data_IF_768148194628
#
_entry.id   IF_768148194628
#
_cell.length_a   1.000
_cell.length_b   1.000
_cell.length_c   1.000
_cell.angle_alpha   90.00
_cell.angle_beta   90.00
_cell.angle_gamma   90.00
#
_symmetry.space_group_name_H-M   'P 1'
#
loop_
_entity.id
_entity.type
_entity.pdbx_description
1 polymer ?
#
# COMPACT_ATOMS: atom_id res chain seq x y z
N UNK A 1 -23.98 40.50 11.77
CA UNK A 1 -23.80 39.07 12.24
C UNK A 1 -22.81 38.61 11.46
N UNK A 2 -21.76 37.73 11.83
CA UNK A 2 -20.87 37.37 11.31
C UNK A 2 -20.96 35.99 11.69
N UNK A 3 -21.20 34.70 10.29
CA UNK A 3 -20.95 33.83 10.47
C UNK A 3 -20.19 32.79 10.66
N UNK A 4 -20.64 31.73 11.45
CA UNK A 4 -19.00 30.94 12.47
C UNK A 4 -18.72 30.06 10.86
N UNK A 5 -17.39 30.67 10.42
CA UNK A 5 -16.90 28.99 9.76
C UNK A 5 -16.94 27.65 9.84
N UNK A 6 -17.67 26.65 10.39
CA UNK A 6 -17.28 25.53 10.69
C UNK A 6 -17.34 24.69 9.71
N UNK A 7 -16.01 24.22 8.97
CA UNK A 7 -15.99 23.53 7.92
C UNK A 7 -15.07 22.69 8.28
N UNK A 8 -15.84 21.14 9.24
CA UNK A 8 -14.76 20.13 9.66
C UNK A 8 -14.09 19.63 8.06
N UNK A 9 -12.64 19.46 8.56
CA UNK A 9 -11.89 18.52 8.17
C UNK A 9 -10.88 18.07 9.24
N UNK A 10 -11.29 17.31 9.86
CA UNK A 10 -10.68 16.37 10.35
C UNK A 10 -9.38 15.49 9.57
N UNK A 11 -8.62 15.19 9.75
CA UNK A 11 -7.73 14.34 9.49
C UNK A 11 -6.40 14.08 10.53
N UNK A 12 -5.95 14.11 12.01
CA UNK A 12 -4.89 13.15 12.29
C UNK A 12 -3.35 13.63 11.77
N UNK A 13 -3.04 14.54 12.63
CA UNK A 13 -1.68 14.87 12.81
C UNK A 13 -1.01 13.94 13.94
N UNK A 14 -0.80 12.58 13.22
CA UNK A 14 0.03 11.63 14.21
C UNK A 14 1.11 10.86 13.78
N UNK A 15 2.28 10.91 14.31
CA UNK A 15 3.09 9.76 13.86
C UNK A 15 4.01 9.14 12.99
N UNK A 16 3.34 9.32 11.36
CA UNK A 16 4.18 8.25 10.58
C UNK A 16 3.65 9.36 9.59
N UNK A 17 4.53 9.87 8.36
CA UNK A 17 4.00 10.79 7.26
C UNK A 17 3.82 9.19 6.15
N UNK A 18 2.99 8.37 6.62
CA UNK A 18 2.29 7.54 4.87
C UNK A 18 1.19 7.58 4.70
N UNK A 19 0.71 8.43 3.44
CA UNK A 19 -0.56 8.66 3.09
C UNK A 19 -1.26 7.59 2.94
N UNK A 20 -2.87 7.68 3.39
CA UNK A 20 -3.80 6.88 3.25
C UNK A 20 -3.63 6.11 2.54
N UNK A 21 -3.75 6.41 0.90
CA UNK A 21 -3.43 5.33 -0.12
C UNK A 21 -2.57 5.04 -0.18
N UNK A 22 -1.47 5.39 0.69
CA UNK A 22 -0.87 3.94 0.93
C UNK A 22 -0.45 3.12 1.63
N UNK A 23 -1.23 3.06 3.23
CA UNK A 23 -2.00 2.54 3.74
C UNK A 23 -2.57 1.28 2.75
N UNK A 24 -3.40 2.06 2.47
CA UNK A 24 -4.81 0.81 1.90
C UNK A 24 -4.21 -0.23 0.54
N UNK A 25 -3.25 0.55 -0.15
CA UNK A 25 -2.37 -0.61 -0.86
C UNK A 25 -1.43 -1.42 -0.11
N UNK A 26 -1.23 -1.69 1.30
CA UNK A 26 -0.07 -1.73 1.62
C UNK A 26 -1.24 -3.51 2.64
N UNK A 27 -2.90 -2.53 2.60
CA UNK A 27 -3.85 -3.83 3.26
C UNK A 27 -4.01 -4.85 1.60
N UNK A 28 -4.53 -4.03 1.16
CA UNK A 28 -4.32 -5.07 -0.47
C UNK A 28 -3.23 -5.79 -0.77
N UNK A 29 -2.20 -5.61 -0.19
CA UNK A 29 -1.13 -6.69 -0.83
C UNK A 29 -1.24 -7.49 0.40
N UNK A 30 -1.70 -7.48 1.56
CA UNK A 30 -1.88 -8.47 3.06
C UNK A 30 -3.04 -9.43 2.05
N UNK A 31 -3.91 -9.06 1.70
CA UNK A 31 -4.57 -9.79 0.71
C UNK A 31 -4.57 -10.39 -0.07
N UNK A 32 -3.56 -9.95 -1.08
CA UNK A 32 -3.14 -10.95 -1.92
C UNK A 32 -2.19 -11.86 -1.79
N UNK A 33 -1.78 -11.44 -0.54
CA UNK A 33 -0.44 -12.99 -0.03
C UNK A 33 -1.20 -13.89 0.84
N UNK A 34 -2.24 -13.43 1.12
CA UNK A 34 -3.39 -14.37 1.64
C UNK A 34 -4.10 -15.55 1.08
N UNK A 35 -4.18 -15.22 -0.47
CA UNK A 35 -4.84 -15.85 -1.76
C UNK A 35 -4.19 -17.18 -2.55
N UNK A 36 -5.25 -18.10 -2.51
CA UNK A 36 -4.51 -19.16 -3.53
C UNK A 36 -3.76 -18.20 -4.59
N UNK A 37 -3.00 -19.24 -5.48
CA UNK A 37 -1.21 -18.62 -5.94
C UNK A 37 -1.02 -16.83 -5.68
N UNK A 38 -0.63 -16.68 -4.61
CA UNK A 38 -0.19 -15.60 -3.73
C UNK A 38 1.50 -14.81 -4.35
N UNK A 39 1.90 -15.96 -4.36
CA UNK A 39 3.62 -15.87 -5.34
C UNK A 39 3.46 -15.17 -6.76
N UNK A 40 2.24 -15.98 -7.29
CA UNK A 40 2.23 -15.51 -8.90
C UNK A 40 1.60 -13.91 -9.20
N UNK A 41 0.44 -13.76 -7.80
CA UNK A 41 -0.15 -12.45 -8.16
C UNK A 41 0.67 -11.38 -7.62
N UNK A 42 1.94 -11.68 -6.30
CA UNK A 42 2.66 -10.45 -6.01
C UNK A 42 4.13 -10.42 -6.95
N UNK A 43 4.39 -11.63 -7.39
CA UNK A 43 5.33 -11.27 -8.83
C UNK A 43 4.38 -10.36 -9.59
N UNK A 44 3.24 -10.92 -9.91
CA UNK A 44 2.65 -9.91 -11.22
C UNK A 44 2.45 -7.72 -10.98
N UNK A 45 2.13 -8.44 -9.64
CA UNK A 45 1.60 -7.05 -8.77
C UNK A 45 3.23 -6.03 -8.88
N UNK A 46 4.31 -7.05 -8.48
CA UNK A 46 6.09 -6.17 -8.31
C UNK A 46 6.22 -5.53 -9.54
N UNK A 47 6.07 -6.40 -10.93
CA UNK A 47 6.02 -6.11 -11.99
C UNK A 47 5.47 -5.12 -12.72
N UNK A 48 4.32 -5.27 -12.39
CA UNK A 48 3.31 -3.50 -12.46
C UNK A 48 3.52 -2.35 -12.10
N UNK A 49 4.39 -2.19 -10.69
CA UNK A 49 4.57 -1.19 -10.06
C UNK A 49 5.82 -1.00 -10.77
N UNK A 50 6.91 -1.41 -11.15
CA UNK A 50 8.19 -1.26 -12.25
C UNK A 50 7.64 -0.87 -13.35
N UNK A 51 6.53 -0.98 -14.17
CA UNK A 51 5.95 -0.24 -14.94
C UNK A 51 5.30 0.96 -15.01
N UNK A 52 4.87 1.26 -13.47
CA UNK A 52 3.97 2.32 -13.23
C UNK A 52 5.43 3.56 -13.32
N UNK A 53 4.87 4.77 -14.22
CA UNK A 53 5.77 6.02 -13.76
C UNK A 53 5.20 6.70 -12.93
N UNK A 54 3.86 6.94 -12.64
CA UNK A 54 3.21 8.39 -11.75
C UNK A 54 2.81 7.55 -10.31
N UNK A 55 3.22 7.81 -9.38
CA UNK A 55 2.61 7.29 -8.08
C UNK A 55 1.53 8.22 -7.22
N UNK A 56 1.59 9.42 -7.70
CA UNK A 56 0.86 10.70 -6.86
C UNK A 56 1.25 10.38 -5.59
N UNK A 57 0.46 10.06 -4.63
CA UNK A 57 0.71 10.25 -3.07
C UNK A 57 1.25 8.71 -2.33
N UNK A 58 1.28 7.50 -4.14
CA UNK A 58 1.94 6.55 -2.89
C UNK A 58 3.16 6.42 -2.44
N UNK A 59 3.69 5.95 -1.35
CA UNK A 59 4.91 5.78 -1.47
C UNK A 59 5.54 4.33 -2.05
N UNK A 60 6.00 4.14 -3.20
CA UNK A 60 6.21 3.27 -4.38
C UNK A 60 7.28 2.63 -3.43
N UNK A 61 8.77 2.92 -2.67
CA UNK A 61 9.15 2.43 -2.01
C UNK A 61 9.28 1.43 -0.96
N UNK A 62 8.28 1.82 0.28
CA UNK A 62 7.40 1.28 1.06
C UNK A 62 6.23 0.02 0.44
N UNK A 63 5.93 -0.04 -0.70
CA UNK A 63 4.87 -0.21 -1.20
C UNK A 63 5.64 -1.65 -1.87
N UNK A 64 6.94 -1.12 -2.78
CA UNK A 64 8.01 -2.11 -3.43
C UNK A 64 8.25 -2.95 -1.76
N UNK A 65 8.55 -2.82 -1.10
CA UNK A 65 9.33 -3.49 0.01
C UNK A 65 8.57 -4.43 0.47
N UNK A 66 7.38 -3.71 1.34
CA UNK A 66 6.47 -4.81 1.64
C UNK A 66 5.73 -5.78 0.59
N UNK A 67 5.52 -5.50 -0.19
CA UNK A 67 5.47 -6.48 -2.10
C UNK A 67 6.47 -8.02 -1.62
N UNK A 68 7.77 -7.51 -2.03
CA UNK A 68 8.91 -8.06 -1.86
C UNK A 68 9.25 -9.13 -0.35
N UNK A 69 8.70 -8.66 0.22
CA UNK A 69 8.72 -8.92 1.86
C UNK A 69 7.72 -9.80 2.00
N UNK A 70 6.51 -9.82 1.70
CA UNK A 70 5.39 -10.88 1.67
C UNK A 70 5.74 -12.24 0.58
N UNK A 71 6.11 -11.72 -0.49
CA UNK A 71 6.56 -12.79 -1.68
C UNK A 71 7.52 -13.66 -1.08
N UNK A 72 8.96 -13.25 -0.39
CA UNK A 72 9.70 -14.21 0.27
C UNK A 72 9.12 -14.93 1.54
N UNK A 73 8.10 -14.55 2.02
CA UNK A 73 7.35 -15.27 3.06
C UNK A 73 6.20 -16.40 2.33
N UNK A 74 5.83 -16.03 1.54
CA UNK A 74 4.90 -16.87 0.74
C UNK A 74 5.53 -17.90 0.44
N UNK A 75 6.69 -17.66 -0.74
CA UNK A 75 7.99 -18.69 -1.45
C UNK A 75 8.33 -19.87 -0.24
N UNK A 76 8.63 -19.08 0.31
CA UNK A 76 8.83 -20.12 1.81
C UNK A 76 8.02 -20.81 2.46
N UNK A 77 6.81 -20.87 2.53
CA UNK A 77 5.80 -21.41 2.79
C UNK A 77 5.32 -22.13 1.67
N UNK A 78 5.37 -22.22 0.84
CA UNK A 78 5.00 -22.97 -0.74
C UNK A 78 6.55 -24.42 -1.01
N UNK A 79 7.38 -23.74 -0.61
CA UNK A 79 8.47 -24.83 -0.54
C UNK A 79 9.04 -25.62 0.54
#
# INVERSE_FOLDING_TARGET
>A
MKRPSTSTQEQCTNGNTRSWATDDELEFLDHLAAGQNAADRLHGYIRALHRRTDFGVLDSGAILSHAKRLLREVERVAG
#
